data_IF_012400551727
#
_entry.id   IF_012400551727
#
_cell.length_a   1.000
_cell.length_b   1.000
_cell.length_c   1.000
_cell.angle_alpha   90.00
_cell.angle_beta   90.00
_cell.angle_gamma   90.00
#
_symmetry.space_group_name_H-M   'P 1'
#
loop_
_entity.id
_entity.type
_entity.pdbx_description
1 polymer ?
#
# COMPACT_ATOMS: atom_id res chain seq x y z
N UNK A 1 -9.92 -22.59 4.22
CA UNK A 1 -11.17 -21.34 4.52
C UNK A 1 -10.86 -20.72 5.89
N UNK A 2 -10.90 -20.99 6.86
CA UNK A 2 -10.14 -20.91 8.40
C UNK A 2 -9.39 -19.99 8.72
N UNK A 3 -8.24 -20.49 7.90
CA UNK A 3 -6.80 -20.24 8.46
C UNK A 3 -6.57 -18.74 7.33
N UNK A 4 -7.77 -19.13 6.22
CA UNK A 4 -7.06 -17.71 5.54
C UNK A 4 -7.83 -16.43 6.16
N UNK A 5 -9.27 -16.57 6.64
CA UNK A 5 -9.52 -15.59 7.97
C UNK A 5 -8.84 -15.35 8.93
N UNK A 6 -8.39 -16.25 9.62
CA UNK A 6 -7.43 -15.66 10.59
C UNK A 6 -6.16 -15.34 10.28
N UNK A 7 -5.52 -15.37 9.15
CA UNK A 7 -4.30 -14.90 8.66
C UNK A 7 -4.65 -13.52 8.54
N UNK A 8 -5.74 -13.26 7.22
CA UNK A 8 -6.09 -11.19 6.95
C UNK A 8 -6.53 -11.01 8.30
N UNK A 9 -6.82 -11.36 9.56
CA UNK A 9 -7.39 -10.96 10.89
C UNK A 9 -5.82 -10.57 11.41
N UNK A 10 -5.39 -11.26 11.77
CA UNK A 10 -3.59 -10.72 12.04
C UNK A 10 -3.01 -9.62 11.24
N UNK A 11 -2.45 -10.01 9.77
CA UNK A 11 -2.11 -9.14 9.12
C UNK A 11 -3.10 -7.53 9.00
N UNK A 12 -4.40 -7.04 9.43
CA UNK A 12 -4.93 -6.25 9.72
C UNK A 12 -4.96 -5.78 10.97
N UNK A 13 -4.60 -6.58 11.77
CA UNK A 13 -4.07 -5.91 13.52
C UNK A 13 -2.52 -5.92 13.54
N UNK A 14 -1.55 -5.97 12.57
CA UNK A 14 -0.33 -5.95 12.48
C UNK A 14 -0.27 -4.22 11.97
N UNK A 15 -1.57 -3.95 11.31
CA UNK A 15 -1.45 -2.82 10.32
C UNK A 15 -1.67 -2.06 11.25
N UNK A 16 -2.81 -1.91 11.93
CA UNK A 16 -3.34 -1.27 13.02
C UNK A 16 -2.56 -0.98 14.17
N UNK A 17 -1.82 -1.87 14.64
CA UNK A 17 -0.42 -1.40 15.64
C UNK A 17 0.40 -0.86 15.08
N UNK A 18 1.22 -0.93 13.52
CA UNK A 18 2.13 0.16 13.18
C UNK A 18 1.53 1.73 13.01
N UNK A 19 0.44 1.68 12.62
CA UNK A 19 -0.60 2.91 12.18
C UNK A 19 -0.55 3.42 13.69
N UNK A 20 -0.84 2.53 15.06
CA UNK A 20 -1.11 3.13 16.23
C UNK A 20 0.24 3.93 16.82
N UNK A 21 1.47 3.28 16.19
CA UNK A 21 2.57 3.53 17.22
C UNK A 21 3.51 4.79 15.77
N UNK A 22 3.25 4.56 14.55
CA UNK A 22 3.95 5.47 13.56
C UNK A 22 2.35 5.38 12.78
N UNK A 23 2.07 6.76 13.21
CA UNK A 23 0.57 7.43 12.07
C UNK A 23 0.95 8.18 11.33
N UNK A 24 2.47 8.32 10.81
CA UNK A 24 3.09 8.85 9.69
C UNK A 24 3.71 7.47 8.67
N UNK A 25 3.64 6.18 9.05
CA UNK A 25 4.40 5.38 8.35
C UNK A 25 3.82 4.83 7.45
N UNK A 26 2.38 5.33 7.07
CA UNK A 26 2.35 5.29 5.50
C UNK A 26 1.97 6.60 4.52
N UNK A 27 2.16 7.69 5.19
CA UNK A 27 2.40 8.95 4.52
C UNK A 27 2.71 9.03 3.13
N UNK A 28 4.49 8.22 3.29
CA UNK A 28 4.87 8.23 2.21
C UNK A 28 3.82 7.18 0.47
N UNK A 29 3.04 6.44 0.88
CA UNK A 29 2.35 5.74 0.45
C UNK A 29 1.09 6.23 -0.99
N UNK A 30 1.46 6.01 -2.23
CA UNK A 30 1.23 7.60 -3.15
C UNK A 30 1.48 8.51 -3.07
N UNK A 31 2.43 9.36 -2.47
CA UNK A 31 2.90 10.49 -2.28
C UNK A 31 4.98 10.26 -2.65
N UNK A 32 5.46 9.16 -3.46
CA UNK A 32 6.53 9.03 -4.36
C UNK A 32 6.69 9.50 -5.58
N UNK A 33 8.30 10.47 -5.35
CA UNK A 33 8.55 11.21 -6.47
C UNK A 33 8.09 10.03 -7.99
N UNK A 34 7.35 10.60 -8.82
CA UNK A 34 7.09 9.86 -10.04
C UNK A 34 5.49 9.45 -9.96
N UNK A 35 4.72 9.38 -8.67
CA UNK A 35 3.50 9.30 -8.49
C UNK A 35 2.92 10.79 -9.61
N UNK A 36 1.64 10.42 -10.45
CA UNK A 36 1.47 11.27 -10.99
C UNK A 36 -0.15 12.34 -10.47
N UNK A 37 0.31 13.13 -9.30
CA UNK A 37 -1.19 14.32 -9.15
C UNK A 37 -1.52 15.12 -9.94
N UNK A 38 -2.08 15.26 -10.92
CA UNK A 38 -2.71 15.85 -11.80
C UNK A 38 -3.98 16.50 -10.80
N UNK A 39 -3.82 17.92 -10.34
CA UNK A 39 -4.92 18.45 -10.09
C UNK A 39 -5.57 19.70 -11.28
N UNK A 40 -6.62 19.83 -11.19
CA UNK A 40 -7.00 20.86 -12.57
C UNK A 40 -7.28 22.00 -11.51
N UNK A 41 -7.16 23.28 -12.59
CA UNK A 41 -6.89 24.36 -11.82
C UNK A 41 -8.09 25.17 -11.35
N UNK A 42 -9.22 24.56 -11.97
CA UNK A 42 -10.67 24.43 -11.34
C UNK A 42 -10.83 23.97 -10.25
N UNK A 43 -10.55 23.36 -9.54
CA UNK A 43 -10.85 22.19 -8.51
C UNK A 43 -11.81 21.34 -8.90
N UNK A 44 -12.35 21.09 -9.58
CA UNK A 44 -13.30 20.14 -9.90
C UNK A 44 -12.67 18.63 -10.20
N UNK A 45 -11.45 18.33 -10.56
CA UNK A 45 -11.45 17.20 -10.90
C UNK A 45 -9.76 16.47 -10.27
N UNK A 46 -9.35 15.71 -9.58
CA UNK A 46 -8.26 15.50 -9.55
C UNK A 46 -8.24 14.05 -9.54
N UNK A 47 -7.18 13.72 -10.07
CA UNK A 47 -6.47 12.74 -10.87
C UNK A 47 -4.89 11.85 -10.15
N UNK A 48 -5.01 10.97 -9.23
CA UNK A 48 -3.77 9.98 -8.78
C UNK A 48 -3.82 9.10 -9.17
N UNK A 49 -2.63 9.05 -10.03
CA UNK A 49 -1.83 7.80 -10.44
C UNK A 49 -0.56 7.39 -9.60
N UNK A 50 -0.78 6.29 -8.44
CA UNK A 50 -0.13 5.81 -7.54
C UNK A 50 0.82 4.88 -8.43
N UNK A 51 1.76 5.21 -10.01
CA UNK A 51 2.47 3.99 -10.56
C UNK A 51 3.72 3.44 -9.57
N UNK A 52 4.42 4.37 -9.43
CA UNK A 52 5.75 4.03 -8.64
C UNK A 52 5.21 3.07 -7.45
N UNK A 53 4.47 4.15 -6.35
CA UNK A 53 3.48 3.09 -5.11
C UNK A 53 3.59 1.47 -6.03
N UNK A 54 2.38 1.65 -6.59
CA UNK A 54 1.97 0.29 -6.72
C UNK A 54 3.23 -0.75 -8.02
N UNK A 55 3.79 -0.23 -8.57
CA UNK A 55 5.49 -1.12 -8.81
C UNK A 55 6.11 -2.01 -7.61
N UNK A 56 6.42 -0.72 -7.14
CA UNK A 56 6.93 -1.67 -5.76
C UNK A 56 6.11 -2.59 -4.64
N UNK A 57 5.20 -2.23 -4.67
CA UNK A 57 3.93 -3.16 -4.03
C UNK A 57 4.27 -4.31 -4.79
N UNK A 58 3.65 -4.47 -6.01
CA UNK A 58 3.81 -6.04 -7.00
C UNK A 58 5.22 -6.64 -6.30
N UNK A 59 6.47 -6.01 -6.75
CA UNK A 59 7.49 -6.17 -6.69
C UNK A 59 7.72 -7.09 -5.37
N UNK A 60 7.51 -6.31 -4.29
CA UNK A 60 7.12 -6.82 -2.47
C UNK A 60 6.45 -8.37 -2.71
N UNK A 61 5.52 -8.01 -3.13
CA UNK A 61 4.30 -9.34 -2.99
C UNK A 61 4.86 -10.30 -4.01
N UNK A 62 5.61 -10.16 -5.53
CA UNK A 62 5.83 -11.54 -6.34
C UNK A 62 7.31 -11.53 -5.39
N UNK A 63 8.13 -11.40 -4.39
CA UNK A 63 9.21 -11.77 -3.92
C UNK A 63 8.93 -12.63 -2.45
N UNK A 64 7.88 -11.92 -1.86
CA UNK A 64 7.21 -12.45 -0.74
C UNK A 64 6.39 -14.23 -1.38
N UNK A 65 5.70 -14.15 -1.87
CA UNK A 65 4.83 -15.26 -3.02
C UNK A 65 5.82 -16.14 -3.50
N UNK A 66 6.59 -15.86 -3.99
CA UNK A 66 8.26 -16.65 -4.43
C UNK A 66 9.06 -17.60 -3.61
N UNK A 67 9.36 -16.61 -2.01
CA UNK A 67 9.46 -17.23 -1.33
C UNK A 67 8.61 -18.39 -0.27
N UNK A 68 7.80 -17.86 -0.51
CA UNK A 68 6.37 -19.35 0.22
C UNK A 68 6.19 -20.47 -0.44
N UNK A 69 6.34 -19.92 -2.20
CA UNK A 69 6.16 -21.36 -3.23
C UNK A 69 7.07 -21.95 -3.44
N UNK A 70 8.68 -21.87 -2.64
CA UNK A 70 9.29 -22.97 -2.45
C UNK A 70 8.80 -24.09 -1.36
#
# INVERSE_FOLDING_TARGET
MAKIFIGIGILFLIIGLIYLFFPNAFSWFGHMPGDVNYRSEGGGFSFHLPIVTMIIVSIILTIILNLFNR
#
